data_IF_043011043685
#
_entry.id   IF_043011043685
#
_cell.length_a   1.000
_cell.length_b   1.000
_cell.length_c   1.000
_cell.angle_alpha   90.00
_cell.angle_beta   90.00
_cell.angle_gamma   90.00
#
_symmetry.space_group_name_H-M   'P 1'
#
loop_
_entity.id
_entity.type
_entity.pdbx_description
1 polymer ?
#
# COMPACT_ATOMS: atom_id res chain seq x y z
N UNK A 1 27.22 -2.32 -0.97
CA UNK A 1 26.03 -1.04 -0.93
C UNK A 1 25.27 -1.64 0.22
N UNK A 2 24.55 -1.57 1.39
CA UNK A 2 23.72 -2.35 1.75
C UNK A 2 22.47 -2.10 0.75
N UNK A 3 21.53 -3.20 1.02
CA UNK A 3 20.08 -3.33 0.35
C UNK A 3 19.46 -2.87 1.22
N UNK A 4 18.32 -2.31 1.17
CA UNK A 4 17.00 -2.45 1.79
C UNK A 4 16.58 -2.66 2.79
N UNK A 5 16.19 -4.18 2.45
CA UNK A 5 16.06 -5.14 3.53
C UNK A 5 16.99 -5.39 4.36
N UNK A 6 18.36 -4.58 4.22
CA UNK A 6 19.12 -4.60 5.27
C UNK A 6 18.81 -3.65 6.52
N UNK A 7 17.73 -2.74 6.35
CA UNK A 7 17.63 -1.61 7.13
C UNK A 7 16.44 -2.20 7.83
N UNK A 8 15.39 -2.87 7.52
CA UNK A 8 14.15 -3.82 8.27
C UNK A 8 14.38 -4.12 9.37
N UNK A 9 14.34 -3.78 10.72
CA UNK A 9 14.39 -4.83 11.82
C UNK A 9 13.65 -5.32 11.73
N UNK A 10 14.10 -6.42 12.54
CA UNK A 10 13.26 -7.73 12.41
C UNK A 10 13.59 -8.29 14.05
N UNK A 11 12.10 -8.18 14.59
CA UNK A 11 11.70 -8.25 16.46
C UNK A 11 11.09 -9.95 16.27
N UNK A 12 12.01 -11.19 16.79
CA UNK A 12 11.17 -12.21 17.02
C UNK A 12 10.37 -12.20 17.96
N UNK A 13 9.43 -13.44 17.66
CA UNK A 13 8.51 -13.13 18.88
C UNK A 13 7.58 -12.31 19.04
N UNK A 14 7.01 -11.12 18.25
CA UNK A 14 6.14 -10.50 18.57
C UNK A 14 5.10 -10.15 17.22
N UNK A 15 3.91 -9.94 17.54
CA UNK A 15 3.35 -10.14 18.84
C UNK A 15 3.24 -11.58 19.89
N UNK A 16 3.38 -12.76 19.24
CA UNK A 16 3.83 -13.66 19.62
C UNK A 16 4.41 -14.43 19.39
N UNK A 17 4.74 -15.69 20.00
CA UNK A 17 5.91 -16.53 20.18
C UNK A 17 5.68 -16.95 18.73
N UNK A 18 6.69 -16.78 17.85
CA UNK A 18 6.95 -17.89 16.88
C UNK A 18 6.67 -16.64 15.33
N UNK A 19 5.71 -15.65 16.23
CA UNK A 19 6.40 -14.59 14.79
C UNK A 19 7.17 -13.69 14.70
N UNK A 20 7.83 -13.34 13.39
CA UNK A 20 9.17 -12.35 13.43
C UNK A 20 8.01 -11.10 12.74
N UNK A 21 8.26 -10.14 13.73
CA UNK A 21 7.48 -8.80 12.91
C UNK A 21 8.58 -8.33 12.69
N UNK A 22 8.26 -7.52 11.00
CA UNK A 22 9.31 -6.73 10.45
C UNK A 22 8.63 -5.19 10.35
N UNK A 23 9.49 -4.41 10.92
CA UNK A 23 9.38 -3.02 11.11
C UNK A 23 9.72 -2.30 10.30
N UNK A 24 8.88 -1.85 9.44
CA UNK A 24 9.03 -1.33 8.18
C UNK A 24 9.28 0.00 8.39
N UNK A 25 9.35 0.94 9.94
CA UNK A 25 9.33 2.28 10.33
C UNK A 25 10.81 2.66 10.16
N UNK A 26 11.79 1.26 10.64
CA UNK A 26 13.37 1.75 10.70
C UNK A 26 13.92 2.41 9.57
N UNK A 27 13.05 2.26 8.64
CA UNK A 27 13.45 2.27 7.57
C UNK A 27 13.72 3.74 7.57
N UNK A 28 12.25 4.46 8.41
CA UNK A 28 12.08 6.35 8.44
C UNK A 28 12.97 7.25 9.01
N UNK A 29 14.08 6.13 9.90
CA UNK A 29 14.76 6.62 10.99
C UNK A 29 16.30 7.42 10.14
N UNK A 30 17.00 6.86 8.77
CA UNK A 30 17.42 7.39 8.85
C UNK A 30 17.03 8.04 6.69
N UNK A 31 17.86 9.14 6.38
CA UNK A 31 17.68 10.21 5.51
C UNK A 31 18.06 9.31 3.99
N UNK A 32 19.13 8.45 4.08
CA UNK A 32 19.63 7.50 3.09
C UNK A 32 18.50 6.25 2.70
N UNK A 33 17.97 5.71 3.70
CA UNK A 33 17.30 4.51 3.97
C UNK A 33 15.74 4.97 3.26
N UNK A 34 15.41 6.37 3.82
CA UNK A 34 14.04 6.94 3.08
C UNK A 34 14.04 7.34 1.71
N UNK A 35 14.94 7.49 1.71
CA UNK A 35 15.22 8.01 0.18
C UNK A 35 15.22 6.93 -0.64
N UNK A 36 16.15 5.63 -0.48
CA UNK A 36 16.11 4.09 -0.92
C UNK A 36 14.58 3.87 -1.62
N UNK A 37 13.79 4.00 -0.05
CA UNK A 37 12.16 3.15 -0.44
C UNK A 37 11.86 4.40 -1.28
N UNK A 38 11.59 5.53 -1.45
CA UNK A 38 10.86 6.35 -2.13
C UNK A 38 11.52 6.46 -3.63
N UNK A 39 12.77 6.45 -3.83
CA UNK A 39 13.30 6.44 -5.24
C UNK A 39 12.86 4.92 -5.52
N UNK A 40 12.67 3.61 -4.91
CA UNK A 40 12.51 2.73 -5.49
C UNK A 40 11.38 2.28 -6.09
N UNK A 41 10.27 2.81 -4.80
CA UNK A 41 8.56 2.86 -5.55
C UNK A 41 8.86 3.61 -6.97
N UNK A 42 9.42 4.93 -6.68
CA UNK A 42 9.18 5.62 -7.94
C UNK A 42 9.67 5.04 -9.29
N UNK A 43 10.41 3.88 -8.99
CA UNK A 43 11.16 3.36 -10.00
C UNK A 43 10.36 2.22 -11.09
N UNK A 44 9.52 1.78 -9.91
CA UNK A 44 8.55 0.52 -9.89
C UNK A 44 7.00 0.93 -11.15
N UNK A 45 7.05 2.73 -10.92
CA UNK A 45 5.92 3.22 -11.64
C UNK A 45 6.28 4.10 -12.39
N UNK A 46 7.68 4.66 -13.03
CA UNK A 46 8.33 5.61 -13.81
C UNK A 46 7.95 5.47 -14.95
N UNK A 47 7.37 4.29 -15.97
CA UNK A 47 7.22 4.00 -17.27
C UNK A 47 5.83 3.60 -17.36
N UNK A 48 5.05 3.86 -16.34
CA UNK A 48 3.50 3.51 -16.12
C UNK A 48 2.68 5.04 -16.69
N UNK A 49 1.59 4.88 -17.61
CA UNK A 49 0.80 6.10 -17.91
C UNK A 49 -0.35 5.95 -16.25
N UNK A 50 -0.27 6.56 -15.37
CA UNK A 50 -1.37 6.65 -14.09
C UNK A 50 -1.57 8.52 -14.41
N UNK A 51 -2.70 8.46 -13.50
CA UNK A 51 -2.72 10.01 -13.20
C UNK A 51 -2.73 10.44 -11.85
N UNK A 52 -3.25 9.38 -10.64
CA UNK A 52 -3.36 9.90 -9.21
C UNK A 52 -2.76 7.91 -8.62
N UNK A 53 -2.25 8.52 -7.16
CA UNK A 53 -1.73 7.47 -6.26
C UNK A 53 -3.24 7.33 -5.30
N UNK A 54 -3.51 6.31 -4.75
CA UNK A 54 -4.06 5.87 -3.52
C UNK A 54 -3.13 5.21 -2.61
N UNK A 55 -3.23 5.68 -1.51
CA UNK A 55 -2.33 5.20 -0.56
C UNK A 55 -3.34 4.87 0.73
N UNK A 56 -3.36 3.47 1.58
CA UNK A 56 -3.66 3.50 2.55
C UNK A 56 -3.36 3.48 3.75
N UNK A 57 -4.43 4.18 4.72
CA UNK A 57 -4.29 4.82 6.14
C UNK A 57 -3.43 3.42 7.09
N UNK A 58 -2.24 3.85 7.64
CA UNK A 58 -1.83 4.88 7.62
C UNK A 58 -0.37 5.31 7.64
N UNK A 59 0.33 3.88 7.44
CA UNK A 59 1.73 3.88 7.00
C UNK A 59 1.96 3.81 5.30
N UNK A 60 0.70 3.57 4.55
CA UNK A 60 0.29 3.87 2.87
C UNK A 60 0.50 5.36 2.94
N UNK A 61 0.66 5.72 3.27
CA UNK A 61 0.25 7.60 3.32
C UNK A 61 1.81 8.21 3.44
N UNK A 62 2.78 7.64 4.22
CA UNK A 62 4.03 8.25 4.18
C UNK A 62 4.86 7.79 3.19
N UNK A 63 4.84 6.84 2.32
CA UNK A 63 5.42 5.95 1.18
C UNK A 63 4.46 6.58 -0.08
N UNK A 64 3.61 6.70 -0.39
CA UNK A 64 2.42 7.27 -1.43
C UNK A 64 2.40 9.11 -1.71
N UNK A 65 2.71 9.66 -0.47
CA UNK A 65 2.98 11.03 -0.85
C UNK A 65 3.99 11.12 -1.61
N UNK A 66 5.13 10.94 -0.86
CA UNK A 66 6.18 11.29 -1.69
C UNK A 66 6.39 10.61 -2.81
N UNK A 67 6.25 9.62 -3.43
CA UNK A 67 5.70 9.15 -4.50
C UNK A 67 5.04 10.15 -5.55
N UNK A 68 4.03 10.28 -5.10
CA UNK A 68 3.04 10.75 -5.86
C UNK A 68 3.91 12.32 -6.37
N UNK A 69 4.36 13.41 -5.12
CA UNK A 69 4.65 14.35 -5.27
C UNK A 69 5.96 14.58 -6.32
N UNK A 70 6.95 13.18 -5.71
CA UNK A 70 8.35 12.85 -7.29
C UNK A 70 7.54 12.77 -8.61
N UNK A 71 6.70 12.45 -8.52
CA UNK A 71 6.21 12.12 -10.10
C UNK A 71 4.95 13.06 -11.03
N UNK A 72 4.66 14.17 -9.43
CA UNK A 72 3.72 14.69 -9.79
C UNK A 72 2.63 14.37 -10.61
N UNK A 73 2.33 13.85 -9.42
CA UNK A 73 0.48 12.87 -9.47
C UNK A 73 -0.11 13.54 -8.30
N UNK A 74 -1.55 13.52 -8.55
CA UNK A 74 -2.40 13.72 -7.61
C UNK A 74 -2.41 12.76 -6.10
N UNK A 75 -2.85 12.70 -4.91
CA UNK A 75 -2.73 11.62 -4.18
C UNK A 75 -3.94 11.48 -3.52
N UNK A 76 -4.88 10.54 -3.57
CA UNK A 76 -6.22 10.04 -2.87
C UNK A 76 -6.07 9.09 -1.18
N UNK A 77 -6.35 10.05 -0.22
CA UNK A 77 -5.96 8.37 1.17
C UNK A 77 -7.40 8.10 0.81
N UNK A 78 -7.16 6.79 1.41
CA UNK A 78 -8.11 5.62 1.81
C UNK A 78 -8.04 5.15 3.04
N UNK A 79 -9.09 6.05 4.17
CA UNK A 79 -8.82 5.51 5.35
C UNK A 79 -10.11 4.63 5.84
N UNK A 80 -9.88 4.29 6.82
CA UNK A 80 -11.27 3.94 7.99
C UNK A 80 -12.19 4.35 8.36
N UNK A 81 -13.27 3.88 8.58
CA UNK A 81 -14.85 4.34 8.43
C UNK A 81 -14.46 5.15 9.28
N UNK A 82 -15.75 6.83 8.64
CA UNK A 82 -15.42 8.05 9.89
C UNK A 82 -14.36 8.56 10.03
N UNK A 83 -13.34 8.90 9.44
CA UNK A 83 -11.90 9.60 9.20
C UNK A 83 -11.88 10.74 8.27
N UNK A 84 -13.22 10.33 6.90
CA UNK A 84 -12.96 11.25 5.77
C UNK A 84 -14.49 12.16 5.94
N UNK A 85 -14.29 13.67 5.50
CA UNK A 85 -15.03 14.45 6.22
C UNK A 85 -16.23 14.18 5.23
N UNK A 86 -16.10 14.21 4.01
CA UNK A 86 -17.04 14.66 2.90
C UNK A 86 -17.77 13.25 2.25
N UNK A 87 -18.48 13.48 1.22
CA UNK A 87 -19.65 11.97 1.09
C UNK A 87 -18.02 11.03 0.75
N UNK A 88 -18.67 9.73 0.98
CA UNK A 88 -17.67 8.59 1.01
C UNK A 88 -18.15 7.51 -0.14
N UNK A 89 -18.06 6.70 -0.79
CA UNK A 89 -18.24 4.96 -0.57
C UNK A 89 -17.19 4.29 -0.02
N UNK A 90 -17.74 3.49 0.56
CA UNK A 90 -17.02 2.21 1.33
C UNK A 90 -17.03 1.09 0.88
N UNK A 91 -16.07 0.11 1.69
CA UNK A 91 -16.44 -1.28 1.43
C UNK A 91 -15.70 -2.12 2.86
N UNK A 92 -16.13 -3.21 3.04
CA UNK A 92 -15.90 -3.80 4.01
C UNK A 92 -15.10 -5.05 3.55
N UNK A 93 -14.09 -5.07 4.50
CA UNK A 93 -13.19 -6.31 4.62
C UNK A 93 -12.87 -7.37 5.43
N UNK A 94 -12.63 -8.71 5.95
CA UNK A 94 -12.40 -9.69 6.98
C UNK A 94 -11.22 -9.21 7.36
N UNK A 95 -11.08 -9.05 8.50
CA UNK A 95 -10.20 -9.41 9.26
C UNK A 95 -9.94 -10.57 10.06
N UNK A 96 -8.92 -10.90 10.91
CA UNK A 96 -8.59 -12.08 11.48
C UNK A 96 -9.44 -12.50 12.75
N UNK A 97 -9.96 -11.38 13.00
CA UNK A 97 -10.93 -10.94 13.72
C UNK A 97 -11.79 -9.92 14.06
N UNK A 98 -12.94 -10.50 13.24
CA UNK A 98 -14.03 -9.32 12.79
C UNK A 98 -13.92 -8.75 11.50
N UNK A 99 -13.85 -7.53 11.15
CA UNK A 99 -14.43 -6.80 10.00
C UNK A 99 -14.18 -5.79 9.98
N UNK A 100 -13.69 -4.57 9.15
CA UNK A 100 -13.13 -3.48 9.19
C UNK A 100 -13.89 -2.98 7.79
N UNK A 101 -14.17 -1.56 7.64
CA UNK A 101 -14.36 -0.62 6.63
C UNK A 101 -13.38 0.27 6.35
N UNK A 102 -13.16 0.46 5.25
CA UNK A 102 -12.18 1.57 4.40
C UNK A 102 -13.09 2.39 3.51
N UNK A 103 -12.44 3.68 3.10
CA UNK A 103 -13.40 4.19 2.51
C UNK A 103 -12.92 5.58 1.71
N UNK A 104 -12.77 5.78 0.86
CA UNK A 104 -12.73 6.61 -0.13
C UNK A 104 -13.57 7.79 -0.75
N UNK A 105 -13.41 9.11 -0.74
CA UNK A 105 -14.14 10.33 -0.73
C UNK A 105 -15.13 9.96 -2.50
N UNK A 106 -16.19 10.29 -2.46
CA UNK A 106 -16.49 9.54 -3.73
C UNK A 106 -16.52 10.64 -5.26
N UNK A 107 -16.11 11.94 -4.64
CA UNK A 107 -15.45 12.53 -5.61
C UNK A 107 -13.99 12.23 -6.03
N UNK A 108 -13.60 11.60 -5.41
CA UNK A 108 -11.95 11.88 -5.69
C UNK A 108 -11.37 11.18 -6.59
N UNK A 109 -11.74 10.14 -7.37
CA UNK A 109 -11.76 9.36 -8.54
C UNK A 109 -12.71 9.84 -9.73
N UNK A 110 -12.21 10.11 -10.89
CA UNK A 110 -13.40 9.88 -12.06
C UNK A 110 -13.20 8.97 -12.84
N UNK A 111 -14.40 8.80 -13.59
CA UNK A 111 -14.53 7.58 -14.43
C UNK A 111 -13.27 7.74 -15.30
N UNK A 112 -12.51 6.77 -15.88
CA UNK A 112 -11.32 6.43 -16.96
C UNK A 112 -9.68 6.88 -16.03
N UNK A 113 -9.87 7.76 -14.34
CA UNK A 113 -8.29 7.52 -14.24
C UNK A 113 -8.05 6.47 -13.82
N UNK A 114 -6.40 6.48 -14.10
CA UNK A 114 -5.30 5.37 -14.07
C UNK A 114 -4.78 5.70 -12.91
N UNK A 115 -5.21 4.29 -11.91
CA UNK A 115 -5.13 4.69 -10.88
C UNK A 115 -3.98 3.57 -10.06
N UNK A 116 -2.20 4.53 -9.36
CA UNK A 116 -1.52 3.55 -8.84
C UNK A 116 -1.72 3.31 -7.31
N UNK A 117 -1.98 2.28 -6.45
CA UNK A 117 -1.70 1.89 -5.58
C UNK A 117 -0.85 1.42 -4.49
N UNK A 118 -0.69 2.15 -3.38
CA UNK A 118 0.98 2.30 -2.60
C UNK A 118 0.73 1.73 -1.17
N UNK A 119 0.73 0.95 -0.88
CA UNK A 119 1.05 0.54 0.90
C UNK A 119 2.34 0.28 1.71
N UNK A 120 2.33 0.28 2.67
CA UNK A 120 3.77 -0.64 3.23
C UNK A 120 4.35 -1.74 3.69
N UNK A 121 3.44 -2.48 3.18
CA UNK A 121 3.12 -3.86 3.73
C UNK A 121 1.85 -4.65 3.19
N UNK A 122 2.06 -5.31 2.20
CA UNK A 122 1.27 -6.76 2.05
C UNK A 122 1.20 -7.95 2.95
N UNK A 123 0.37 -8.08 3.55
CA UNK A 123 0.11 -9.70 4.51
C UNK A 123 -0.92 -10.26 3.82
N UNK A 124 -2.07 -10.38 4.29
CA UNK A 124 -3.34 -11.37 3.53
C UNK A 124 -4.14 -10.63 2.49
N UNK A 125 -3.41 -9.74 2.16
CA UNK A 125 -4.13 -8.69 0.87
C UNK A 125 -5.65 -7.91 1.28
N UNK A 126 -6.22 -8.24 2.44
CA UNK A 126 -8.05 -7.70 2.61
C UNK A 126 -8.30 -5.96 2.63
N UNK A 127 -6.99 -5.32 3.13
CA UNK A 127 -7.33 -3.86 3.32
C UNK A 127 -7.09 -3.86 1.58
N UNK A 128 -6.24 -4.21 0.94
CA UNK A 128 -5.70 -3.57 -0.77
C UNK A 128 -6.86 -3.90 -1.04
N UNK A 129 -7.12 -5.74 -1.62
CA UNK A 129 -8.37 -5.55 -2.75
C UNK A 129 -9.63 -5.13 -2.16
N UNK A 130 -9.96 -4.64 -1.46
CA UNK A 130 -11.12 -3.76 -0.81
C UNK A 130 -10.66 -2.26 -1.71
N UNK A 131 -9.60 -1.78 -1.56
CA UNK A 131 -9.43 -0.86 -2.25
C UNK A 131 -9.78 -0.54 -3.89
N UNK A 132 -8.78 -1.98 -4.14
CA UNK A 132 -8.83 -2.24 -5.68
C UNK A 132 -10.76 -1.90 -5.94
N UNK A 133 -11.68 -2.51 -4.87
CA UNK A 133 -13.09 -2.33 -5.50
C UNK A 133 -13.59 -1.05 -5.48
N UNK A 134 -13.09 -0.41 -4.06
CA UNK A 134 -13.71 1.04 -4.43
C UNK A 134 -12.53 2.21 -5.72
N UNK A 135 -12.13 1.58 -5.90
CA UNK A 135 -11.10 2.16 -7.37
C UNK A 135 -12.18 2.32 -8.61
N UNK A 136 -12.72 0.88 -8.40
CA UNK A 136 -13.29 0.28 -9.80
C UNK A 136 -14.55 1.32 -9.57
N UNK A 137 -15.41 1.03 -8.49
CA UNK A 137 -16.82 1.40 -8.16
C UNK A 137 -16.88 3.09 -8.49
N UNK A 138 -15.83 3.66 -8.37
CA UNK A 138 -15.94 4.94 -9.06
C UNK A 138 -15.28 5.40 -10.49
N UNK A 139 -15.26 4.10 -10.88
CA UNK A 139 -14.94 4.07 -12.66
C UNK A 139 -13.34 4.31 -12.68
N UNK A 140 -12.29 4.18 -11.64
CA UNK A 140 -11.00 4.20 -11.93
C UNK A 140 -10.62 2.91 -12.34
N UNK A 141 -9.53 2.75 -13.16
CA UNK A 141 -8.39 1.51 -13.56
C UNK A 141 -7.55 1.69 -12.78
N UNK A 142 -6.95 0.49 -11.55
CA UNK A 142 -5.94 0.34 -11.38
C UNK A 142 -5.16 -0.03 -12.05
N UNK A 143 -3.90 0.08 -12.41
CA UNK A 143 -2.85 -0.01 -13.28
C UNK A 143 -1.58 -0.56 -12.83
N UNK A 144 -1.21 -0.27 -11.38
CA UNK A 144 0.33 -0.67 -10.94
C UNK A 144 -0.43 -1.22 -8.86
N UNK A 145 0.10 -1.95 -8.09
CA UNK A 145 -0.36 -2.00 -6.68
C UNK A 145 1.51 -2.19 -6.35
N UNK A 146 1.89 -1.18 -5.18
CA UNK A 146 3.36 -0.82 -5.40
C UNK A 146 3.25 -1.42 -3.45
N UNK A 147 4.15 -2.40 -3.16
CA UNK A 147 4.37 -2.46 -1.89
C UNK A 147 5.99 -2.37 -1.00
N UNK A 148 6.14 -1.62 0.06
CA UNK A 148 7.91 -1.50 0.42
C UNK A 148 8.11 -2.89 0.47
N UNK A 149 7.32 -3.76 1.33
CA UNK A 149 7.51 -5.06 1.53
C UNK A 149 6.65 -6.13 1.27
N UNK A 150 6.75 -7.69 1.47
CA UNK A 150 5.61 -8.16 0.89
C UNK A 150 6.32 -9.72 1.81
N UNK A 151 4.78 -10.22 3.08
CA UNK A 151 5.14 -11.08 3.55
C UNK A 151 4.43 -12.42 2.95
N UNK A 152 4.97 -13.00 2.20
CA UNK A 152 4.93 -14.04 0.95
C UNK A 152 4.09 -15.35 1.31
N UNK A 153 4.29 -15.84 2.55
CA UNK A 153 4.11 -16.50 3.17
C UNK A 153 2.15 -16.56 3.48
N UNK A 154 1.92 -15.33 3.67
CA UNK A 154 0.83 -15.05 4.06
C UNK A 154 -0.66 -15.34 3.03
N UNK A 155 0.28 -15.11 1.53
CA UNK A 155 -0.48 -15.11 0.20
C UNK A 155 -1.41 -14.26 -0.28
N UNK A 156 -0.87 -13.32 0.26
CA UNK A 156 -1.58 -11.79 -0.32
C UNK A 156 -2.11 -11.23 -1.38
N UNK A 157 -0.57 -11.88 -2.30
CA UNK A 157 -1.46 -12.00 -3.78
C UNK A 157 -2.05 -12.86 -4.62
N UNK A 158 -2.51 -13.36 -3.46
CA UNK A 158 -4.17 -14.87 -4.35
C UNK A 158 -5.18 -13.88 -3.92
N UNK A 159 -5.30 -12.35 -3.87
CA UNK A 159 -6.69 -11.82 -3.75
C UNK A 159 -6.31 -10.68 -4.93
N UNK A 160 -5.40 -10.09 -5.16
CA UNK A 160 -4.97 -9.46 -6.22
C UNK A 160 -4.48 -10.09 -7.85
N UNK A 161 -5.43 -11.30 -7.54
CA UNK A 161 -4.98 -11.71 -8.79
C UNK A 161 -5.44 -10.97 -9.94
N UNK A 162 -4.63 -11.19 -11.40
CA UNK A 162 -5.21 -9.80 -12.72
C UNK A 162 -4.43 -8.44 -12.44
N UNK A 163 -4.25 -8.24 -11.27
CA UNK A 163 -3.09 -6.63 -10.95
C UNK A 163 -1.72 -7.02 -11.31
N UNK A 164 -1.14 -5.85 -11.55
CA UNK A 164 0.28 -5.63 -11.92
C UNK A 164 0.95 -5.49 -10.05
N UNK A 165 1.00 -5.78 -9.67
CA UNK A 165 1.56 -6.08 -8.36
C UNK A 165 3.42 -6.23 -8.14
N UNK A 166 3.50 -5.59 -7.33
CA UNK A 166 5.27 -5.67 -7.11
C UNK A 166 5.52 -4.65 -6.05
N UNK A 167 6.75 -5.34 -5.14
CA UNK A 167 7.13 -5.45 -4.11
C UNK A 167 8.83 -4.91 -3.59
N UNK A 168 9.26 -3.67 -3.18
CA UNK A 168 10.80 -3.78 -2.85
C UNK A 168 11.41 -4.86 -2.05
N UNK A 169 10.98 -5.63 -1.28
CA UNK A 169 11.41 -6.55 -0.39
C UNK A 169 10.05 -7.29 -0.45
N UNK A 170 10.70 -9.13 -0.39
CA UNK A 170 9.70 -10.24 -0.56
C UNK A 170 10.89 -10.93 0.57
N UNK A 171 9.76 -11.35 2.31
CA UNK A 171 10.09 -12.31 2.63
C UNK A 171 9.48 -13.71 2.59
N UNK A 172 9.91 -14.63 2.32
CA UNK A 172 9.13 -15.77 2.31
C UNK A 172 8.71 -16.34 3.42
N UNK A 173 9.05 -16.10 4.35
CA UNK A 173 8.11 -16.27 5.46
C UNK A 173 6.68 -15.51 5.71
N UNK A 174 6.33 -16.18 7.32
CA UNK A 174 4.76 -15.23 8.06
C UNK A 174 5.90 -14.25 8.48
#
# INVERSE_FOLDING_TARGET
>A
MKKLEDYVISIPDFPEPGIIFRDVTSILQDAEELKLSIDGLCDLVKDIDYDLVVGAESRGFIFGVPVAYAQHKAFVPARKKGKLPRETVSMDYDLEYGKATVEIHRDAILPGQKVVIIDDLIATGGTIEAIVKLVEELGGKVVKICFVMELAGLRGRDKLKGYDVSSLITYEGK
#
